data_IF_145690292415
#
_entry.id   IF_145690292415
#
_cell.length_a   1.000
_cell.length_b   1.000
_cell.length_c   1.000
_cell.angle_alpha   90.00
_cell.angle_beta   90.00
_cell.angle_gamma   90.00
#
_symmetry.space_group_name_H-M   'P 1'
#
loop_
_entity.id
_entity.type
_entity.pdbx_description
1 polymer ?
#
# COMPACT_ATOMS: atom_id res chain seq x y z
N UNK A 1 -23.31 26.74 -1.08
CA UNK A 1 -22.73 26.68 -2.18
C UNK A 1 -22.00 25.63 -3.15
N UNK A 2 -22.84 25.05 -4.35
CA UNK A 2 -22.32 23.79 -4.85
C UNK A 2 -20.60 24.08 -5.48
N UNK A 3 -19.62 23.55 -4.75
CA UNK A 3 -17.90 23.72 -5.28
C UNK A 3 -18.86 22.64 -6.10
N UNK A 4 -19.32 22.75 -7.31
CA UNK A 4 -18.36 22.22 -8.89
C UNK A 4 -17.23 21.19 -8.46
N UNK A 5 -17.52 19.65 -8.65
CA UNK A 5 -16.37 19.15 -8.53
C UNK A 5 -15.23 19.26 -9.18
N UNK A 6 -14.26 20.01 -9.20
CA UNK A 6 -13.24 20.32 -9.97
C UNK A 6 -12.53 19.08 -10.29
N UNK A 7 -12.52 18.75 -11.76
CA UNK A 7 -12.13 17.42 -12.04
C UNK A 7 -11.03 17.29 -11.49
N UNK A 8 -11.27 16.16 -10.59
CA UNK A 8 -9.65 16.44 -10.05
C UNK A 8 -8.66 15.87 -10.36
N UNK A 9 -7.83 16.55 -11.02
CA UNK A 9 -6.48 15.79 -11.78
C UNK A 9 -6.24 14.82 -11.26
N UNK A 10 -5.75 13.77 -12.41
CA UNK A 10 -5.14 12.14 -11.67
C UNK A 10 -4.13 12.21 -11.12
N UNK A 11 -4.09 11.74 -10.17
CA UNK A 11 -2.87 11.24 -9.68
C UNK A 11 -1.54 11.22 -10.11
N UNK A 12 -0.46 12.07 -10.32
CA UNK A 12 0.33 12.33 -11.12
C UNK A 12 1.24 10.51 -10.72
N UNK A 13 1.77 9.73 -12.12
CA UNK A 13 3.20 8.90 -11.72
C UNK A 13 3.86 9.31 -10.66
N UNK A 14 5.00 10.16 -10.38
CA UNK A 14 5.87 10.44 -9.92
C UNK A 14 5.35 10.35 -8.29
N UNK A 15 3.70 11.45 -7.94
CA UNK A 15 3.32 10.97 -6.49
C UNK A 15 3.03 9.94 -6.20
N UNK A 16 2.55 8.79 -7.25
CA UNK A 16 2.04 7.52 -6.95
C UNK A 16 3.50 6.60 -6.67
N UNK A 17 4.21 6.67 -7.20
CA UNK A 17 5.86 6.08 -7.38
C UNK A 17 6.70 6.68 -5.98
N UNK A 18 6.69 7.63 -4.96
CA UNK A 18 6.92 8.21 -4.06
C UNK A 18 6.17 7.88 -2.64
N UNK A 19 5.23 7.60 -3.24
CA UNK A 19 4.23 6.87 -1.92
C UNK A 19 4.01 5.55 -1.84
N UNK A 20 4.82 4.68 -3.25
CA UNK A 20 5.01 3.13 -3.32
C UNK A 20 5.92 3.13 -2.21
N UNK A 21 7.30 3.91 -2.45
CA UNK A 21 8.43 3.81 -1.80
C UNK A 21 8.31 4.37 -0.76
N UNK A 22 7.32 4.93 0.34
CA UNK A 22 6.74 5.23 1.27
C UNK A 22 6.23 4.24 1.89
N UNK A 23 5.90 3.40 0.86
CA UNK A 23 4.85 1.70 1.31
C UNK A 23 6.04 1.10 1.60
N UNK A 24 6.57 0.88 0.80
CA UNK A 24 7.96 -0.92 0.72
C UNK A 24 8.93 -0.54 1.22
N UNK A 25 9.53 0.83 0.47
CA UNK A 25 11.19 0.78 0.66
C UNK A 25 11.46 1.43 2.11
N UNK A 26 10.88 2.66 2.72
CA UNK A 26 10.86 2.94 3.96
C UNK A 26 10.54 1.67 5.07
N UNK A 27 11.41 1.45 5.98
CA UNK A 27 11.57 0.35 6.66
C UNK A 27 10.09 0.74 8.03
N UNK A 28 9.23 0.00 8.24
CA UNK A 28 7.91 -0.30 8.60
C UNK A 28 8.24 0.44 10.13
N UNK A 29 8.99 0.56 10.84
CA UNK A 29 8.92 0.81 12.29
C UNK A 29 9.30 2.58 11.85
N UNK A 30 9.79 3.21 10.77
CA UNK A 30 10.02 4.62 10.80
C UNK A 30 8.42 5.17 10.44
N UNK A 31 8.49 6.19 11.09
CA UNK A 31 7.21 7.49 11.06
C UNK A 31 7.48 7.94 9.62
N UNK A 32 6.76 8.69 9.17
CA UNK A 32 6.20 9.05 7.83
C UNK A 32 6.29 10.94 8.61
N UNK A 33 7.70 11.28 8.69
CA UNK A 33 8.25 12.80 9.00
C UNK A 33 9.00 13.31 8.01
N UNK A 34 9.45 14.91 8.25
CA UNK A 34 9.91 15.50 7.09
C UNK A 34 11.19 14.68 6.53
N UNK A 35 12.22 14.25 7.12
CA UNK A 35 12.98 13.46 6.72
C UNK A 35 12.63 12.49 5.89
N UNK A 36 11.82 11.05 6.30
CA UNK A 36 11.27 10.53 5.56
C UNK A 36 10.96 10.94 4.00
N UNK A 37 10.19 11.80 4.07
CA UNK A 37 9.11 12.50 3.20
C UNK A 37 10.61 13.05 1.80
N UNK A 38 11.41 13.59 2.73
CA UNK A 38 13.31 14.47 1.79
C UNK A 38 13.51 13.10 1.05
N UNK A 39 13.98 11.66 1.98
CA UNK A 39 13.99 11.00 0.99
C UNK A 39 13.62 10.14 0.50
N UNK A 40 11.75 10.16 0.38
CA UNK A 40 11.11 9.71 -0.82
C UNK A 40 11.07 10.25 -2.24
N UNK A 41 11.23 12.12 -2.18
CA UNK A 41 11.44 12.86 -3.21
C UNK A 41 12.99 12.64 -3.39
N UNK A 42 14.05 12.43 -2.80
CA UNK A 42 15.25 12.45 -3.26
C UNK A 42 15.24 11.12 -4.21
N UNK A 43 14.65 10.10 -3.83
CA UNK A 43 14.91 8.82 -4.45
C UNK A 43 13.89 8.72 -6.14
N UNK A 44 12.79 9.66 -5.83
CA UNK A 44 12.21 9.83 -6.86
C UNK A 44 12.62 11.03 -7.83
N UNK A 45 13.55 11.17 -7.64
CA UNK A 45 14.16 12.69 -8.69
C UNK A 45 12.93 13.90 -8.59
N UNK A 46 11.94 13.97 -7.30
CA UNK A 46 10.68 15.16 -7.03
C UNK A 46 11.12 16.24 -6.33
N UNK A 47 10.96 17.47 -6.86
CA UNK A 47 11.11 19.36 -6.41
C UNK A 47 10.13 18.81 -5.34
N UNK A 48 10.71 20.19 -4.34
CA UNK A 48 9.86 20.19 -3.32
C UNK A 48 8.79 21.02 -3.48
N UNK A 49 8.78 21.58 -4.27
CA UNK A 49 7.73 22.82 -5.04
C UNK A 49 6.51 21.50 -5.74
N UNK A 50 6.97 20.70 -6.45
CA UNK A 50 5.98 19.83 -7.16
C UNK A 50 5.75 18.55 -5.63
N UNK A 51 6.31 18.43 -4.96
CA UNK A 51 5.59 17.66 -3.65
C UNK A 51 5.11 18.11 -2.95
N UNK A 52 5.10 19.43 -2.37
CA UNK A 52 4.24 20.28 -1.35
C UNK A 52 2.64 20.60 -1.97
N UNK A 53 2.53 20.65 -3.81
CA UNK A 53 1.70 21.01 -4.64
C UNK A 53 0.89 19.46 -4.66
N UNK A 54 1.57 18.69 -5.08
CA UNK A 54 0.85 17.06 -5.24
C UNK A 54 0.26 16.84 -3.54
N UNK A 55 1.10 16.68 -2.65
CA UNK A 55 0.57 16.58 -1.22
C UNK A 55 -0.44 17.24 -1.36
N UNK A 56 -0.80 18.43 -1.14
CA UNK A 56 -1.65 19.28 -1.02
C UNK A 56 -3.13 18.83 -1.85
N UNK A 57 -2.91 18.37 -3.42
CA UNK A 57 -4.01 18.31 -3.50
C UNK A 57 -4.59 16.39 -3.90
N UNK A 58 -3.15 15.58 -3.02
CA UNK A 58 -3.88 14.13 -3.62
C UNK A 58 -3.84 13.70 -1.84
N UNK A 59 -4.56 14.42 -1.28
CA UNK A 59 -4.66 13.81 0.38
C UNK A 59 -5.45 12.72 0.48
N UNK A 60 -6.48 11.89 -0.43
CA UNK A 60 -6.58 10.59 -0.24
C UNK A 60 -6.28 9.65 -0.27
N UNK A 61 -5.07 10.21 -1.67
CA UNK A 61 -3.69 9.36 -1.73
C UNK A 61 -3.07 8.81 -0.17
N UNK A 62 -2.60 9.91 0.13
CA UNK A 62 -1.64 10.28 1.35
C UNK A 62 -2.19 9.15 2.23
N UNK A 63 -3.75 9.88 2.58
CA UNK A 63 -4.45 9.05 3.34
C UNK A 63 -4.74 7.48 3.26
N UNK A 64 -4.36 6.58 2.21
CA UNK A 64 -4.54 5.40 1.78
C UNK A 64 -2.95 4.93 1.70
N UNK A 65 -2.03 5.67 1.48
CA UNK A 65 -0.35 5.37 1.85
C UNK A 65 -0.30 4.82 2.93
N UNK A 66 -0.80 6.07 4.23
CA UNK A 66 -1.02 5.90 5.88
C UNK A 66 -1.78 4.71 6.15
N UNK A 67 -3.00 4.55 5.75
CA UNK A 67 -3.56 3.09 5.96
C UNK A 67 -2.98 1.83 6.01
N UNK A 68 -2.22 1.92 4.87
CA UNK A 68 -1.54 0.66 4.15
C UNK A 68 0.08 0.69 5.03
N UNK A 69 0.81 1.23 5.28
CA UNK A 69 1.88 1.62 6.24
C UNK A 69 1.21 1.00 8.13
N UNK A 70 0.40 1.43 8.36
CA UNK A 70 -0.34 1.29 9.55
C UNK A 70 -0.85 -0.45 9.68
N UNK A 71 -1.07 -0.84 8.26
CA UNK A 71 -1.41 -2.50 8.80
C UNK A 71 -0.38 -3.14 8.63
N UNK A 72 0.63 -2.63 7.52
CA UNK A 72 2.52 -3.64 7.67
C UNK A 72 2.50 -3.42 9.02
N UNK A 73 2.57 -2.19 9.97
CA UNK A 73 2.82 -2.02 11.01
C UNK A 73 2.06 -2.82 12.22
N UNK A 74 1.02 -3.23 12.24
CA UNK A 74 0.07 -4.39 13.10
C UNK A 74 0.68 -5.81 12.63
N UNK A 75 0.56 -5.80 11.69
CA UNK A 75 1.29 -6.92 10.95
C UNK A 75 2.56 -7.13 11.48
N UNK A 76 3.67 -6.50 11.49
CA UNK A 76 5.10 -6.93 11.80
C UNK A 76 4.83 -6.89 13.63
N UNK A 77 3.93 -6.08 14.44
CA UNK A 77 4.03 -6.81 15.89
C UNK A 77 3.30 -7.67 16.55
N UNK A 78 2.33 -8.52 15.21
CA UNK A 78 1.79 -9.62 15.76
C UNK A 78 2.46 -10.77 15.11
N UNK A 79 3.51 -10.74 13.90
CA UNK A 79 4.18 -11.58 13.00
C UNK A 79 6.14 -12.16 13.45
N UNK A 80 6.21 -10.57 13.87
CA UNK A 80 8.04 -10.30 14.02
C UNK A 80 8.09 -9.58 12.48
N UNK A 81 7.69 -10.24 11.04
CA UNK A 81 8.21 -9.77 9.96
C UNK A 81 7.41 -8.93 9.11
N UNK A 82 7.30 -8.20 8.23
CA UNK A 82 6.43 -8.63 6.68
C UNK A 82 7.06 -8.49 5.44
N UNK A 83 6.49 -9.32 4.72
CA UNK A 83 6.96 -9.71 3.05
C UNK A 83 7.24 -8.26 2.54
N UNK A 84 8.00 -8.19 1.36
CA UNK A 84 8.24 -7.68 0.36
C UNK A 84 7.09 -7.40 -0.56
N UNK A 85 6.88 -6.02 -0.48
CA UNK A 85 6.10 -5.57 -1.88
C UNK A 85 4.67 -6.02 -1.28
N UNK A 86 4.12 -6.56 0.07
CA UNK A 86 3.02 -7.34 0.21
C UNK A 86 1.91 -5.77 1.09
N UNK A 87 0.84 -6.48 1.27
CA UNK A 87 0.34 -5.43 2.44
C UNK A 87 -1.10 -6.21 2.91
N UNK A 88 -0.89 -6.10 4.03
CA UNK A 88 -2.29 -7.30 4.67
C UNK A 88 -3.37 -6.12 4.19
N UNK A 89 -4.52 -7.20 3.40
CA UNK A 89 -5.41 -7.22 2.74
C UNK A 89 -6.46 -5.77 4.04
N UNK A 90 -7.11 -5.20 3.27
CA UNK A 90 -7.78 -4.14 4.36
C UNK A 90 -9.45 -4.95 4.51
N UNK A 91 -9.41 -5.01 5.69
CA UNK A 91 -11.10 -5.27 5.78
C UNK A 91 -12.42 -4.52 5.24
N UNK A 92 -11.72 -3.42 5.69
CA UNK A 92 -12.82 -2.34 4.90
C UNK A 92 -13.09 -2.26 3.05
N UNK A 93 -12.20 -2.97 2.66
CA UNK A 93 -11.92 -2.77 1.25
C UNK A 93 -12.78 -3.84 0.53
N UNK A 94 -13.80 -4.18 -0.31
CA UNK A 94 -14.27 -5.47 -0.90
C UNK A 94 -13.51 -5.94 -1.49
N UNK A 95 -12.66 -5.06 -2.31
CA UNK A 95 -11.94 -6.05 -3.36
C UNK A 95 -10.85 -6.73 -2.35
N UNK A 96 -9.74 -5.99 -1.86
CA UNK A 96 -9.02 -6.58 -1.51
C UNK A 96 -9.22 -7.56 -0.24
N UNK A 97 -10.68 -7.62 1.09
CA UNK A 97 -11.57 -8.69 1.13
C UNK A 97 -11.29 -9.96 0.26
N UNK A 98 -11.63 -10.41 -1.12
CA UNK A 98 -11.49 -10.86 -1.60
C UNK A 98 -10.48 -11.98 -2.67
N UNK A 99 -9.02 -11.32 -2.43
CA UNK A 99 -8.05 -11.71 -2.85
C UNK A 99 -6.73 -12.31 -1.93
N UNK A 100 -6.04 -12.32 -0.48
CA UNK A 100 -5.85 -13.17 0.23
C UNK A 100 -5.56 -14.72 -1.20
N UNK A 101 -6.64 -15.58 -0.54
CA UNK A 101 -6.69 -16.92 -1.37
C UNK A 101 -6.33 -16.74 -2.70
N UNK A 102 -6.83 -16.14 -3.85
CA UNK A 102 -6.48 -16.01 -5.07
C UNK A 102 -4.85 -15.46 -5.47
N UNK A 103 -4.31 -14.56 -4.43
CA UNK A 103 -2.90 -13.95 -4.83
C UNK A 103 -2.11 -15.30 -4.52
N UNK A 104 -2.25 -15.98 -3.16
CA UNK A 104 -1.83 -17.46 -3.23
C UNK A 104 -1.83 -18.02 -3.84
N UNK A 105 -3.18 -19.07 -4.78
CA UNK A 105 -2.96 -19.62 -5.65
C UNK A 105 -2.45 -19.10 -6.62
N UNK A 106 -2.07 -18.12 -7.06
CA UNK A 106 -1.62 -17.57 -8.35
C UNK A 106 0.02 -18.14 -8.37
N UNK A 107 0.50 -17.55 -7.01
CA UNK A 107 2.20 -18.37 -6.69
C UNK A 107 2.07 -19.84 -6.33
N UNK A 108 1.11 -20.48 -6.37
CA UNK A 108 1.18 -22.05 -6.59
C UNK A 108 2.00 -22.74 -8.21
N UNK A 109 2.53 -23.15 -9.26
CA UNK A 109 2.55 -24.11 -9.69
C UNK A 109 1.59 -24.29 -10.45
N UNK A 110 1.22 -24.00 -11.80
CA UNK A 110 0.24 -24.99 -12.52
C UNK A 110 -0.42 -26.04 -12.22
N UNK A 111 0.15 -26.91 -11.83
CA UNK A 111 -0.60 -28.23 -11.76
C UNK A 111 -1.02 -28.70 -10.17
N UNK A 112 -1.03 -27.75 -9.10
CA UNK A 112 -1.65 -26.85 -7.94
C UNK A 112 -2.70 -26.07 -7.78
N UNK A 113 -2.78 -25.10 -8.93
CA UNK A 113 -3.75 -24.67 -8.92
C UNK A 113 -5.08 -25.10 -8.57
N UNK A 114 -5.77 -26.40 -9.13
CA UNK A 114 -6.88 -26.96 -9.24
C UNK A 114 -6.97 -27.44 -7.90
N UNK A 115 -5.83 -27.39 -6.95
CA UNK A 115 -6.31 -27.95 -5.16
C UNK A 115 -6.32 -26.94 -4.25
N UNK A 116 -6.25 -25.71 -5.26
CA UNK A 116 -6.89 -24.08 -4.65
C UNK A 116 -8.36 -24.27 -3.62
N UNK A 117 -9.13 -24.74 -3.70
CA UNK A 117 -10.26 -24.65 -2.63
C UNK A 117 -9.96 -25.50 -1.40
N UNK A 118 -9.05 -26.60 -1.37
CA UNK A 118 -8.77 -27.59 -0.48
C UNK A 118 -7.84 -26.52 0.73
N UNK A 119 -7.05 -25.67 0.08
CA UNK A 119 -6.03 -24.91 0.80
C UNK A 119 -6.56 -24.12 1.89
N UNK A 120 -7.83 -23.56 1.42
CA UNK A 120 -8.56 -22.74 1.85
C UNK A 120 -9.43 -22.61 3.69
N UNK A 121 -9.32 -23.82 3.70
CA UNK A 121 -9.97 -24.58 5.58
C UNK A 121 -8.68 -23.96 6.26
N UNK A 122 -7.33 -23.19 6.09
CA UNK A 122 -6.42 -22.59 7.08
C UNK A 122 -7.32 -21.45 7.10
N UNK A 123 -7.10 -20.91 8.43
CA UNK A 123 -7.24 -19.55 8.78
C UNK A 123 -6.43 -18.81 8.36
N UNK A 124 -7.08 -17.82 7.74
CA UNK A 124 -5.90 -16.71 6.71
C UNK A 124 -4.88 -15.88 8.00
N UNK A 125 -4.32 -16.37 8.74
CA UNK A 125 -3.45 -15.70 9.99
C UNK A 125 -2.28 -16.63 9.92
N UNK A 126 -2.39 -17.94 9.68
CA UNK A 126 -1.47 -19.02 9.32
C UNK A 126 -0.93 -18.67 8.10
N UNK A 127 -0.86 -17.80 7.37
CA UNK A 127 -0.29 -17.56 5.64
C UNK A 127 0.54 -16.60 5.55
#
# INVERSE_FOLDING_TARGET
MEEADKRRRPCTKRFRLALWWLIYRLPVLDGINRETEELARKHCKYSEEAWARDRADFQSQWERMLAKRERRFRWYQKHGAVPDGWTPPDPKDPHSRKYPKRALAATLPKKYRMFWPVLLDRPDYEL
#
